data_IF_315029574978
#
_entry.id   IF_315029574978
#
_cell.length_a   1.000
_cell.length_b   1.000
_cell.length_c   1.000
_cell.angle_alpha   90.00
_cell.angle_beta   90.00
_cell.angle_gamma   90.00
#
_symmetry.space_group_name_H-M   'P 1'
#
loop_
_entity.id
_entity.type
_entity.pdbx_description
1 polymer ?
#
# COMPACT_ATOMS: atom_id res chain seq x y z
N UNK A 1 -5.41 -37.62 -29.05
CA UNK A 1 -4.50 -36.64 -29.76
C UNK A 1 -4.06 -35.44 -29.49
N UNK A 2 -3.14 -35.21 -28.65
CA UNK A 2 -2.72 -34.18 -27.41
C UNK A 2 -2.39 -32.77 -28.92
N UNK A 3 -3.38 -31.70 -28.75
CA UNK A 3 -3.11 -29.95 -28.93
C UNK A 3 -2.13 -29.36 -28.19
N UNK A 4 -1.53 -28.77 -28.72
CA UNK A 4 -0.22 -28.16 -28.09
C UNK A 4 -0.40 -26.65 -28.37
N UNK A 5 -0.63 -26.47 -26.81
CA UNK A 5 -0.96 -24.46 -26.37
C UNK A 5 0.50 -24.03 -26.75
N UNK A 6 0.51 -23.43 -28.03
CA UNK A 6 1.42 -22.45 -28.71
C UNK A 6 0.95 -20.66 -27.93
N UNK A 7 0.89 -20.54 -27.27
CA UNK A 7 0.77 -19.10 -26.91
C UNK A 7 2.29 -18.57 -26.42
N UNK A 8 2.65 -18.07 -28.04
CA UNK A 8 3.73 -17.28 -28.17
C UNK A 8 3.75 -15.66 -27.46
N UNK A 9 3.89 -15.10 -26.81
CA UNK A 9 3.93 -13.61 -26.43
C UNK A 9 4.06 -12.79 -27.65
N UNK A 10 3.38 -11.67 -27.79
CA UNK A 10 3.33 -10.46 -28.51
C UNK A 10 4.28 -9.29 -28.23
N UNK A 11 5.06 -9.13 -29.01
CA UNK A 11 6.26 -7.92 -28.77
C UNK A 11 5.72 -6.75 -29.52
N UNK A 12 4.86 -5.87 -28.36
CA UNK A 12 4.08 -4.76 -29.43
C UNK A 12 3.90 -3.51 -28.38
N UNK A 13 4.59 -3.41 -27.57
CA UNK A 13 4.57 -1.99 -26.66
C UNK A 13 4.74 -0.91 -27.40
N UNK A 14 3.85 -0.08 -27.85
CA UNK A 14 4.44 1.26 -28.00
C UNK A 14 3.30 2.50 -27.91
N UNK A 15 4.34 3.15 -27.26
CA UNK A 15 3.81 4.74 -25.97
C UNK A 15 3.50 5.24 -27.18
N UNK A 16 1.87 5.32 -26.42
CA UNK A 16 0.86 6.58 -26.45
C UNK A 16 0.49 7.61 -25.83
N UNK A 17 1.09 9.01 -26.18
CA UNK A 17 0.91 9.99 -25.36
C UNK A 17 -0.38 10.84 -25.89
N UNK A 18 -0.73 10.63 -24.60
CA UNK A 18 -2.50 10.88 -24.00
C UNK A 18 -2.39 12.48 -24.03
N UNK A 19 -2.41 13.47 -24.23
CA UNK A 19 -2.38 14.83 -24.19
C UNK A 19 -4.20 15.58 -23.78
N UNK A 20 -4.30 15.38 -22.61
CA UNK A 20 -5.36 15.72 -21.76
C UNK A 20 -5.27 15.83 -20.25
N UNK A 21 -5.20 17.53 -19.95
CA UNK A 21 -6.23 17.34 -18.24
C UNK A 21 -7.01 17.60 -18.06
N UNK A 22 -7.63 16.55 -17.61
CA UNK A 22 -9.12 16.83 -17.09
C UNK A 22 -8.65 15.35 -15.57
N UNK A 23 -8.33 15.89 -14.82
CA UNK A 23 -8.39 15.93 -13.06
C UNK A 23 -9.35 15.81 -12.57
N UNK A 24 -10.35 15.03 -12.50
CA UNK A 24 -11.52 14.92 -11.37
C UNK A 24 -10.52 14.31 -10.35
N UNK A 25 -10.98 14.75 -9.32
CA UNK A 25 -10.52 14.50 -7.85
C UNK A 25 -11.13 12.60 -7.28
N UNK A 26 -9.95 11.98 -7.76
CA UNK A 26 -10.10 10.26 -7.72
C UNK A 26 -10.77 10.33 -6.35
N UNK A 27 -11.98 10.26 -5.26
CA UNK A 27 -12.74 10.02 -4.04
C UNK A 27 -11.82 8.34 -3.43
N UNK A 28 -10.48 8.60 -3.33
CA UNK A 28 -9.52 7.35 -2.55
C UNK A 28 -10.83 6.60 -1.85
N UNK A 29 -11.71 5.20 -1.96
CA UNK A 29 -11.23 4.33 -0.49
C UNK A 29 -10.19 4.62 0.04
N UNK A 30 -10.08 5.25 1.30
CA UNK A 30 -8.25 5.60 1.95
C UNK A 30 -8.04 4.35 2.56
N UNK A 31 -6.85 3.87 1.92
CA UNK A 31 -5.53 2.48 2.09
C UNK A 31 -6.12 2.49 3.81
N UNK A 32 -6.10 3.83 4.53
CA UNK A 32 -6.49 3.49 5.55
C UNK A 32 -7.42 2.77 6.39
N UNK A 33 -8.47 2.68 5.39
CA UNK A 33 -9.75 1.57 5.62
C UNK A 33 -9.34 0.44 5.40
N UNK A 34 -8.35 -0.08 4.44
CA UNK A 34 -7.81 -1.24 4.19
C UNK A 34 -7.00 -1.96 5.17
N UNK A 35 -6.15 -0.92 5.81
CA UNK A 35 -5.05 -1.10 6.98
C UNK A 35 -6.12 -1.36 7.87
N UNK A 36 -6.98 -0.09 8.25
CA UNK A 36 -7.59 -0.06 10.12
C UNK A 36 -8.61 -1.88 10.04
N UNK A 37 -8.74 -2.37 8.66
CA UNK A 37 -9.18 -3.89 8.95
C UNK A 37 -8.32 -4.41 8.95
N UNK A 38 -6.91 -4.68 8.19
CA UNK A 38 -5.76 -5.83 8.55
C UNK A 38 -5.21 -5.24 9.93
N UNK A 39 -5.35 -4.12 10.70
CA UNK A 39 -4.72 -3.38 12.25
C UNK A 39 -5.38 -3.89 13.30
N UNK A 40 -7.09 -4.44 13.06
CA UNK A 40 -7.76 -4.61 14.00
C UNK A 40 -8.38 -5.71 14.55
N UNK A 41 -7.65 -6.91 13.49
CA UNK A 41 -7.76 -8.75 13.46
C UNK A 41 -6.33 -9.41 14.72
N UNK A 42 -7.01 -9.55 15.32
CA UNK A 42 -6.21 -10.70 15.88
C UNK A 42 -4.88 -11.25 15.50
N UNK A 43 -4.04 -11.54 16.05
CA UNK A 43 -2.63 -11.87 15.68
C UNK A 43 -2.48 -12.88 14.69
N UNK A 44 -3.47 -14.06 15.20
CA UNK A 44 -3.62 -15.52 14.27
C UNK A 44 -4.28 -15.01 13.15
N UNK A 45 -5.34 -14.26 13.17
CA UNK A 45 -6.22 -13.80 11.94
C UNK A 45 -5.37 -13.44 10.80
N UNK A 46 -4.47 -12.29 11.21
CA UNK A 46 -3.64 -11.70 10.49
C UNK A 46 -2.26 -12.72 9.90
N UNK A 47 -1.97 -13.65 10.94
CA UNK A 47 -0.78 -14.45 10.36
C UNK A 47 -1.66 -15.39 9.09
N UNK A 48 -2.89 -15.98 9.77
CA UNK A 48 -3.41 -16.63 8.68
C UNK A 48 -3.87 -15.73 7.13
N UNK A 49 -4.48 -14.87 7.10
CA UNK A 49 -4.38 -13.84 6.34
C UNK A 49 -3.21 -13.64 5.15
N UNK A 50 -2.52 -13.69 5.86
CA UNK A 50 -0.65 -13.60 5.01
C UNK A 50 -0.44 -14.91 4.24
N UNK A 51 -0.95 -15.76 5.31
CA UNK A 51 -0.89 -17.08 4.70
C UNK A 51 -1.89 -17.80 3.47
N UNK A 52 -2.74 -17.68 3.47
CA UNK A 52 -3.60 -17.20 2.54
C UNK A 52 -3.17 -16.40 1.15
N UNK A 53 -2.89 -15.26 1.28
CA UNK A 53 -2.19 -14.02 0.48
C UNK A 53 -0.77 -15.10 -0.33
N UNK A 54 -0.17 -15.38 0.03
CA UNK A 54 0.93 -16.35 -0.01
C UNK A 54 0.73 -17.66 -0.95
N UNK A 55 -0.66 -18.37 -0.86
CA UNK A 55 -1.38 -19.64 -1.83
C UNK A 55 -1.79 -19.04 -2.83
N UNK A 56 -2.37 -17.88 -2.60
CA UNK A 56 -2.65 -17.38 -4.07
C UNK A 56 -1.69 -16.41 -5.02
N UNK A 57 -1.19 -16.22 -4.11
CA UNK A 57 0.40 -15.51 -5.06
C UNK A 57 1.18 -16.73 -5.87
N UNK A 58 1.75 -18.10 -4.66
CA UNK A 58 1.52 -19.07 -5.40
C UNK A 58 1.05 -19.79 -6.63
N UNK A 59 -0.04 -19.30 -6.70
CA UNK A 59 -1.21 -20.00 -7.40
C UNK A 59 -1.11 -19.41 -9.16
N UNK A 60 -0.64 -18.09 -8.70
CA UNK A 60 -0.25 -16.99 -9.91
C UNK A 60 0.97 -17.06 -10.35
N UNK A 61 1.67 -17.89 -9.66
CA UNK A 61 3.41 -17.61 -10.05
C UNK A 61 4.22 -17.22 -9.24
N UNK A 62 4.18 -16.18 -8.19
CA UNK A 62 4.71 -15.40 -7.69
C UNK A 62 5.50 -15.82 -6.12
N UNK A 63 6.06 -17.41 -6.15
CA UNK A 63 6.62 -17.49 -5.04
C UNK A 63 7.98 -16.90 -4.46
N UNK A 64 7.68 -16.95 -3.31
CA UNK A 64 8.97 -16.55 -2.43
C UNK A 64 10.18 -16.89 -2.83
N UNK A 65 11.04 -15.85 -3.28
CA UNK A 65 12.64 -16.03 -3.38
C UNK A 65 13.37 -15.79 -2.23
N UNK A 66 13.92 -16.99 -1.30
CA UNK A 66 14.33 -17.00 -0.09
C UNK A 66 15.78 -17.08 -0.10
N UNK A 67 16.64 -17.58 -0.52
CA UNK A 67 17.90 -18.14 -1.17
C UNK A 67 17.97 -18.28 -2.56
N UNK A 68 19.18 -18.99 -2.52
CA UNK A 68 19.81 -19.02 -4.25
C UNK A 68 20.47 -17.96 -4.78
N UNK A 69 20.89 -18.62 -6.44
CA UNK A 69 21.72 -17.45 -7.12
C UNK A 69 21.06 -16.03 -7.38
N UNK A 70 21.22 -15.46 -7.65
CA UNK A 70 20.93 -14.10 -7.85
C UNK A 70 19.78 -13.78 -8.79
N UNK A 71 19.04 -13.10 -8.73
CA UNK A 71 17.69 -12.87 -10.03
C UNK A 71 17.42 -11.90 -10.10
N UNK A 72 17.17 -11.24 -11.39
CA UNK A 72 17.01 -10.30 -12.24
C UNK A 72 15.49 -10.18 -12.43
N UNK A 73 15.42 -9.08 -11.91
CA UNK A 73 13.49 -8.82 -11.92
C UNK A 73 13.26 -7.13 -12.27
N UNK A 74 11.84 -6.88 -13.22
CA UNK A 74 11.32 -5.94 -13.12
C UNK A 74 9.94 -5.63 -12.16
N UNK A 75 10.51 -4.53 -11.53
CA UNK A 75 9.36 -4.86 -9.90
C UNK A 75 7.84 -4.02 -10.09
N UNK A 76 7.57 -4.84 -10.33
CA UNK A 76 5.59 -4.74 -11.05
C UNK A 76 4.60 -3.77 -9.67
N UNK A 77 4.52 -4.28 -8.19
CA UNK A 77 3.82 -4.51 -7.48
C UNK A 77 5.17 -4.73 -5.95
N UNK A 78 3.82 -3.90 -5.13
CA UNK A 78 4.47 -3.96 -3.32
C UNK A 78 3.11 -3.83 -2.92
N UNK A 79 3.16 -4.65 -1.54
CA UNK A 79 2.37 -5.10 -0.64
C UNK A 79 2.87 -5.05 0.39
N UNK A 80 2.20 -4.28 2.20
CA UNK A 80 2.70 -4.16 3.35
C UNK A 80 2.24 -5.78 3.53
N UNK A 81 3.30 -6.27 4.39
CA UNK A 81 3.02 -7.69 4.55
C UNK A 81 3.32 -7.74 6.60
N UNK A 82 3.12 -8.84 6.67
CA UNK A 82 3.81 -9.31 8.09
C UNK A 82 4.43 -10.77 8.36
N UNK A 83 5.60 -11.06 8.44
CA UNK A 83 6.64 -11.95 8.61
C UNK A 83 6.48 -12.35 9.71
N UNK A 84 5.66 -13.78 9.49
CA UNK A 84 6.19 -14.75 10.88
C UNK A 84 6.90 -15.17 11.92
N UNK A 85 7.09 -14.63 13.22
CA UNK A 85 8.04 -15.35 13.86
C UNK A 85 8.09 -16.23 15.06
N UNK A 86 8.69 -16.77 15.45
CA UNK A 86 8.89 -17.31 16.90
C UNK A 86 9.18 -16.88 17.90
N UNK A 87 9.86 -15.39 17.82
CA UNK A 87 9.94 -14.93 18.97
C UNK A 87 9.03 -14.01 19.78
N UNK A 88 8.16 -13.47 18.12
CA UNK A 88 7.22 -12.30 18.57
C UNK A 88 5.88 -12.80 18.01
N UNK A 89 4.62 -13.02 18.65
CA UNK A 89 3.55 -13.45 18.65
C UNK A 89 2.99 -12.62 17.30
N UNK A 90 3.39 -11.26 17.23
CA UNK A 90 2.42 -10.38 16.30
C UNK A 90 3.32 -10.40 14.89
N UNK A 91 4.32 -11.01 14.94
CA UNK A 91 5.16 -11.21 13.10
C UNK A 91 5.92 -9.64 13.46
N UNK A 92 6.87 -9.35 12.41
CA UNK A 92 7.38 -8.41 12.34
C UNK A 92 7.07 -7.69 11.36
N UNK A 93 6.70 -6.19 10.90
CA UNK A 93 6.67 -5.67 9.71
C UNK A 93 7.52 -5.81 8.45
N UNK A 94 7.28 -6.15 7.06
CA UNK A 94 8.02 -6.34 5.58
C UNK A 94 7.29 -5.57 4.73
N UNK A 95 7.53 -5.77 3.57
CA UNK A 95 6.96 -5.41 2.58
C UNK A 95 7.27 -6.07 1.51
N UNK A 96 6.47 -7.09 0.93
CA UNK A 96 6.97 -8.27 0.04
C UNK A 96 6.88 -7.48 -1.93
N UNK A 97 7.56 -7.51 -2.42
CA UNK A 97 7.74 -7.21 -3.80
C UNK A 97 7.68 -7.98 -5.12
N UNK A 98 6.74 -8.06 -5.63
CA UNK A 98 6.68 -8.73 -7.03
C UNK A 98 7.17 -8.21 -8.35
N UNK A 99 7.91 -9.60 -8.89
CA UNK A 99 8.56 -9.03 -9.93
C UNK A 99 8.57 -10.22 -11.13
N UNK A 100 8.67 -9.51 -12.39
CA UNK A 100 8.44 -10.37 -13.35
C UNK A 100 10.12 -10.31 -13.80
N UNK A 101 10.50 -11.44 -14.32
CA UNK A 101 12.15 -12.18 -14.49
C UNK A 101 12.12 -11.78 -16.04
N UNK A 102 13.56 -12.08 -16.50
CA UNK A 102 14.04 -12.14 -17.73
C UNK A 102 13.80 -13.02 -18.88
N UNK A 103 12.84 -14.50 -17.84
CA UNK A 103 12.40 -15.46 -18.53
C UNK A 103 10.74 -15.62 -18.97
N UNK A 104 10.35 -14.43 -18.29
CA UNK A 104 9.01 -14.34 -18.64
C UNK A 104 7.91 -15.45 -17.65
N UNK A 105 8.55 -15.53 -15.97
CA UNK A 105 8.19 -15.76 -14.86
C UNK A 105 7.86 -14.89 -14.00
N UNK A 106 7.30 -15.29 -13.03
CA UNK A 106 7.20 -14.21 -11.85
C UNK A 106 7.93 -14.72 -10.34
N UNK A 107 8.26 -13.93 -9.66
CA UNK A 107 8.57 -14.46 -8.04
C UNK A 107 8.15 -12.98 -7.51
N UNK A 108 8.30 -13.49 -5.97
CA UNK A 108 8.62 -12.31 -5.11
C UNK A 108 9.81 -12.32 -3.96
N UNK A 109 9.61 -11.17 -3.30
CA UNK A 109 10.40 -11.51 -2.61
C UNK A 109 10.11 -10.23 -1.43
N UNK A 110 10.41 -10.37 -0.01
CA UNK A 110 10.03 -9.95 1.04
C UNK A 110 11.11 -9.25 1.79
N UNK A 111 10.97 -7.76 2.04
CA UNK A 111 12.00 -6.96 3.18
C UNK A 111 11.30 -6.79 3.55
N UNK A 112 12.08 -7.07 5.25
CA UNK A 112 11.88 -6.68 6.54
C UNK A 112 12.52 -4.86 7.11
N UNK A 113 11.54 -4.54 7.65
CA UNK A 113 11.94 -2.92 7.43
C UNK A 113 11.14 -2.64 8.75
N UNK A 114 12.03 -1.60 10.16
CA UNK A 114 11.27 -1.60 11.21
C UNK A 114 10.79 0.38 10.71
N UNK A 115 9.46 -0.21 11.17
CA UNK A 115 8.76 1.08 11.39
C UNK A 115 8.91 2.23 11.90
N UNK A 116 9.40 3.18 12.03
CA UNK A 116 9.31 4.33 12.60
C UNK A 116 8.85 5.63 13.14
N UNK A 117 8.84 6.88 13.38
CA UNK A 117 8.02 8.00 14.06
C UNK A 117 9.37 8.82 14.99
N UNK A 118 9.35 10.12 15.03
CA UNK A 118 9.84 11.06 15.42
C UNK A 118 9.47 11.76 16.36
N UNK A 119 9.98 11.83 17.36
CA UNK A 119 9.66 13.00 18.72
C UNK A 119 10.63 13.68 18.77
N UNK A 120 9.67 15.29 18.86
CA UNK A 120 10.39 16.38 18.75
C UNK A 120 10.71 16.55 20.46
N UNK A 121 11.34 17.11 21.09
CA UNK A 121 11.68 17.51 22.41
C UNK A 121 12.43 19.10 22.81
N UNK A 122 11.78 19.25 23.92
CA UNK A 122 12.68 20.28 24.57
C UNK A 122 14.38 20.39 24.61
N UNK A 123 14.96 21.38 23.74
CA UNK A 123 16.78 21.36 23.87
C UNK A 123 17.01 20.96 25.59
N UNK A 124 18.37 20.40 25.20
CA UNK A 124 18.99 19.91 26.74
C UNK A 124 18.16 19.37 26.94
N UNK A 125 16.85 18.54 27.04
CA UNK A 125 16.53 17.02 27.60
C UNK A 125 16.28 16.29 27.19
N UNK A 126 16.67 15.85 25.83
CA UNK A 126 17.08 14.57 24.90
C UNK A 126 17.24 13.38 25.76
N UNK A 127 17.73 13.18 26.78
CA UNK A 127 18.53 12.05 27.59
C UNK A 127 17.75 11.56 28.26
N UNK A 128 16.41 12.37 29.05
CA UNK A 128 15.98 12.22 30.17
C UNK A 128 14.72 12.06 29.36
N UNK A 129 14.18 12.61 27.93
CA UNK A 129 13.00 12.28 27.25
C UNK A 129 13.31 10.53 26.72
N UNK A 130 14.51 10.87 26.00
CA UNK A 130 14.81 9.19 25.83
C UNK A 130 14.57 8.32 26.51
N UNK A 131 15.04 8.02 27.78
CA UNK A 131 14.73 7.64 28.88
C UNK A 131 13.22 7.28 29.22
N UNK A 132 12.77 8.11 29.44
CA UNK A 132 11.06 8.69 29.68
C UNK A 132 10.34 7.69 28.63
N UNK A 133 10.55 7.67 27.31
CA UNK A 133 10.36 6.83 25.77
C UNK A 133 10.25 5.28 26.57
N UNK A 134 11.57 5.04 26.70
CA UNK A 134 12.21 3.57 26.45
C UNK A 134 11.12 2.92 27.80
N UNK A 135 10.80 3.47 28.96
CA UNK A 135 10.28 3.10 30.27
C UNK A 135 8.39 3.37 29.95
N UNK A 136 8.04 4.62 29.41
CA UNK A 136 6.75 4.29 28.82
C UNK A 136 6.39 3.33 27.77
N UNK A 137 7.14 3.03 26.97
CA UNK A 137 6.71 2.56 25.82
C UNK A 137 7.85 0.67 25.43
N UNK A 138 7.73 0.23 26.92
CA UNK A 138 8.32 -0.99 27.37
C UNK A 138 7.49 -2.23 26.69
N UNK A 139 7.99 -2.73 25.89
CA UNK A 139 7.47 -4.26 25.54
C UNK A 139 6.86 -3.73 24.00
N UNK A 140 6.49 -2.27 23.78
CA UNK A 140 6.64 -1.47 22.45
C UNK A 140 7.42 -1.76 21.88
N UNK A 141 8.58 -0.67 22.26
CA UNK A 141 9.82 -0.21 21.69
C UNK A 141 10.77 -1.05 21.23
N UNK A 142 11.37 -1.31 20.14
CA UNK A 142 12.35 -1.92 19.77
C UNK A 142 13.29 -0.97 20.11
N UNK A 143 13.72 0.87 19.29
CA UNK A 143 14.69 1.04 19.59
C UNK A 143 14.44 3.01 19.48
N UNK A 144 15.34 3.97 20.62
CA UNK A 144 15.54 4.53 20.70
C UNK A 144 16.35 5.35 19.93
N UNK A 145 16.62 6.20 19.20
CA UNK A 145 17.97 6.90 18.86
C UNK A 145 17.87 8.19 18.02
N UNK A 146 18.70 8.94 18.75
CA UNK A 146 19.22 10.42 18.43
C UNK A 146 19.64 10.75 16.88
N UNK A 147 18.49 11.58 15.89
CA UNK A 147 18.92 11.78 14.93
C UNK A 147 19.01 13.51 14.76
N UNK A 148 19.68 13.95 13.99
CA UNK A 148 19.70 15.14 13.39
C UNK A 148 18.96 15.35 12.16
N UNK A 149 17.70 16.65 11.64
CA UNK A 149 17.28 16.69 10.84
C UNK A 149 17.39 17.90 10.32
N UNK A 150 16.97 18.44 8.91
CA UNK A 150 16.89 19.62 8.69
C UNK A 150 15.64 20.13 8.96
N UNK A 151 15.19 21.11 9.62
CA UNK A 151 14.10 21.65 9.96
C UNK A 151 13.71 23.13 9.51
N UNK A 152 13.05 23.28 8.10
CA UNK A 152 13.11 24.09 7.12
C UNK A 152 11.93 25.18 8.10
N UNK A 153 11.37 25.08 9.29
CA UNK A 153 10.75 25.97 10.37
C UNK A 153 11.52 26.91 10.99
N UNK A 154 12.78 26.57 11.66
CA UNK A 154 13.40 27.23 12.66
C UNK A 154 14.02 28.80 11.93
N UNK A 155 13.96 29.46 12.56
CA UNK A 155 14.88 30.79 12.60
C UNK A 155 15.92 30.31 12.00
N UNK A 156 16.63 31.00 11.16
CA UNK A 156 18.02 30.58 10.31
C UNK A 156 18.44 28.78 9.76
N UNK A 157 17.28 28.94 9.55
CA UNK A 157 17.57 27.24 9.14
C UNK A 157 18.77 27.41 8.01
N UNK A 158 18.77 28.66 7.02
CA UNK A 158 19.49 28.93 5.95
C UNK A 158 21.13 28.63 6.25
N UNK A 159 21.18 28.87 7.55
CA UNK A 159 22.64 28.63 8.13
C UNK A 159 23.31 27.13 8.69
N UNK A 160 22.12 26.30 8.26
CA UNK A 160 22.12 24.88 8.21
C UNK A 160 22.26 24.62 9.81
N UNK A 161 21.08 24.53 10.25
CA UNK A 161 21.14 24.42 11.32
C UNK A 161 20.02 23.48 11.67
N UNK A 162 20.60 22.39 12.04
CA UNK A 162 19.81 20.87 12.77
C UNK A 162 18.68 20.78 13.58
N UNK A 163 17.64 20.19 14.31
CA UNK A 163 17.17 20.08 15.11
C UNK A 163 17.33 18.82 15.10
N UNK A 164 17.35 18.33 16.85
CA UNK A 164 17.82 16.97 17.21
C UNK A 164 16.40 16.08 17.12
N UNK A 165 16.42 14.83 16.93
CA UNK A 165 15.23 14.36 16.87
C UNK A 165 15.63 12.81 17.57
N UNK A 166 14.50 12.45 18.45
CA UNK A 166 14.73 10.70 18.88
C UNK A 166 13.60 9.97 17.65
N UNK A 167 14.09 9.68 17.05
CA UNK A 167 13.23 8.56 16.67
C UNK A 167 13.05 6.73 17.22
N UNK A 168 11.89 6.48 17.41
CA UNK A 168 11.34 5.51 17.91
C UNK A 168 11.02 4.33 16.89
N UNK A 169 12.02 3.43 16.86
CA UNK A 169 11.57 2.25 15.82
C UNK A 169 11.14 0.75 16.45
N UNK A 170 10.31 0.40 15.92
CA UNK A 170 8.99 -0.77 16.20
C UNK A 170 9.49 -1.94 15.82
N UNK A 171 8.86 -3.11 16.24
CA UNK A 171 9.37 -4.43 15.16
C UNK A 171 8.23 -4.80 13.94
N UNK A 172 7.20 -3.95 14.70
CA UNK A 172 5.95 -3.68 13.40
C UNK A 172 5.03 -2.49 13.80
N UNK A 173 4.09 -2.62 12.92
CA UNK A 173 3.69 -1.59 12.32
C UNK A 173 2.07 -1.24 13.82
N UNK A 174 1.55 -2.29 14.17
CA UNK A 174 0.84 -2.50 15.47
C UNK A 174 1.77 -1.50 16.71
N UNK A 175 2.76 -1.98 16.96
CA UNK A 175 3.47 -1.78 17.86
C UNK A 175 3.74 -0.10 18.05
N UNK A 176 3.84 -0.09 16.61
CA UNK A 176 3.84 1.75 16.30
C UNK A 176 2.65 2.68 16.39
N UNK A 177 1.73 1.94 16.32
CA UNK A 177 0.28 2.25 16.34
C UNK A 177 -0.35 2.85 18.03
N UNK A 178 -0.09 1.52 18.27
CA UNK A 178 -0.18 1.78 19.98
C UNK A 178 0.90 2.80 20.84
N UNK A 179 1.86 2.87 20.31
CA UNK A 179 3.12 3.84 20.76
C UNK A 179 2.21 5.26 20.61
N UNK A 180 1.90 5.34 19.12
CA UNK A 180 1.60 6.41 18.62
C UNK A 180 0.18 7.45 19.90
N UNK A 181 -1.10 5.85 19.85
CA UNK A 181 -2.01 6.06 20.84
C UNK A 181 -1.55 6.66 22.21
N UNK A 182 -0.42 6.07 22.88
CA UNK A 182 0.08 6.83 24.02
C UNK A 182 0.65 7.94 24.11
N UNK A 183 1.26 8.18 22.82
CA UNK A 183 2.10 9.50 23.29
C UNK A 183 1.40 10.89 22.68
N UNK A 184 0.72 10.76 21.74
CA UNK A 184 -0.18 11.45 20.95
C UNK A 184 -0.82 12.67 21.82
N UNK A 185 -1.54 12.27 23.36
CA UNK A 185 -2.42 12.86 23.87
C UNK A 185 -1.42 13.64 25.09
N UNK A 186 0.02 13.30 25.21
CA UNK A 186 0.53 13.84 26.48
C UNK A 186 0.82 15.40 25.14
N UNK A 187 1.46 14.80 24.34
CA UNK A 187 1.91 16.14 23.03
C UNK A 187 0.70 16.97 22.83
N UNK A 188 -0.64 16.76 22.20
CA UNK A 188 -1.55 17.32 22.13
C UNK A 188 -1.58 18.00 23.75
N UNK A 189 -2.31 17.37 25.03
CA UNK A 189 -1.95 18.28 25.85
C UNK A 189 -0.85 19.43 26.45
N UNK A 190 0.28 18.96 26.00
CA UNK A 190 1.13 20.20 25.79
C UNK A 190 1.49 20.88 25.06
N UNK A 191 0.90 21.44 23.56
CA UNK A 191 0.68 21.89 23.01
C UNK A 191 -0.25 22.92 23.28
N UNK A 192 -1.61 22.55 23.73
CA UNK A 192 -2.42 23.29 24.63
C UNK A 192 -1.81 24.11 25.89
N UNK A 193 -1.35 23.71 26.29
CA UNK A 193 -0.70 25.06 27.53
C UNK A 193 0.62 25.36 27.33
N UNK A 194 1.24 25.12 25.96
CA UNK A 194 1.99 25.97 25.44
C UNK A 194 1.46 27.58 25.06
N UNK A 195 0.49 26.93 23.83
CA UNK A 195 -0.44 28.14 23.67
C UNK A 195 -0.84 29.10 24.55
N UNK A 196 -1.77 28.42 25.48
CA UNK A 196 -2.33 29.05 26.85
C UNK A 196 -1.52 29.94 27.26
N UNK A 197 -0.39 29.46 27.74
CA UNK A 197 0.65 30.33 28.27
C UNK A 197 1.17 31.55 27.50
N UNK A 198 1.77 31.23 25.78
CA UNK A 198 1.97 32.28 25.21
C UNK A 198 0.74 33.34 24.93
N UNK A 199 -0.22 33.18 24.73
CA UNK A 199 -1.88 33.82 25.50
C UNK A 199 -1.71 34.73 26.13
N UNK A 200 -1.13 34.75 27.16
CA UNK A 200 -1.71 35.07 28.65
C UNK A 200 -0.14 35.93 28.96
N UNK A 201 1.03 35.23 28.33
CA UNK A 201 2.33 35.65 28.00
C UNK A 201 1.96 37.56 27.15
N UNK A 202 1.42 37.22 26.17
CA UNK A 202 0.98 38.27 24.92
C UNK A 202 0.04 39.14 25.78
N UNK A 203 -0.82 38.92 26.53
CA UNK A 203 -1.83 39.62 26.93
C UNK A 203 -1.18 40.69 28.32
N UNK A 204 -0.04 39.65 28.73
CA UNK A 204 0.73 40.44 29.95
C UNK A 204 1.29 41.31 29.01
N UNK A 205 2.20 41.42 28.50
CA UNK A 205 3.56 41.68 27.45
C UNK A 205 2.74 42.97 26.74
N UNK A 206 1.39 43.51 26.41
CA UNK A 206 0.43 44.07 26.03
C UNK A 206 0.44 45.54 27.28
N UNK A 207 -0.05 44.96 28.13
CA UNK A 207 -0.31 45.70 29.62
C UNK A 207 1.45 46.19 30.25
N UNK A 208 2.32 45.51 29.53
CA UNK A 208 3.14 46.17 30.18
C UNK A 208 4.28 47.03 29.54
N UNK A 209 3.50 47.60 28.26
CA UNK A 209 4.77 48.17 26.89
C UNK A 209 4.46 50.09 27.92
N UNK A 210 3.76 50.09 29.09
CA UNK A 210 3.59 51.91 29.75
C UNK A 210 4.21 52.25 30.91
N UNK A 211 5.25 51.16 31.37
CA UNK A 211 5.91 51.91 32.78
C UNK A 211 7.45 50.62 32.31
N UNK A 212 8.69 51.60 31.63
CA UNK A 212 9.63 51.08 32.32
C UNK A 212 10.25 51.08 33.34
N UNK A 213 9.96 50.27 34.79
CA UNK A 213 10.24 49.87 35.76
C UNK A 213 10.95 48.95 35.77
N UNK A 214 12.38 48.66 36.53
CA UNK A 214 13.45 47.62 36.62
C UNK A 214 12.39 46.31 37.59
N UNK A 215 11.90 45.81 37.37
CA UNK A 215 11.32 44.39 37.92
C UNK A 215 12.05 43.05 38.34
N UNK A 216 13.62 43.47 38.69
CA UNK A 216 13.99 41.84 38.79
C UNK A 216 13.42 41.43 39.90
N UNK A 217 12.77 40.24 38.89
CA UNK A 217 11.94 39.04 39.35
C UNK A 217 13.05 37.89 39.84
N UNK A 218 13.66 38.19 40.67
CA UNK A 218 13.83 37.15 41.78
C UNK A 218 13.09 36.24 42.74
N UNK A 219 12.23 35.11 42.22
CA UNK A 219 11.44 34.97 42.62
C UNK A 219 12.04 33.23 42.71
N UNK A 220 12.59 32.75 43.65
CA UNK A 220 12.71 31.97 44.36
C UNK A 220 11.52 30.76 44.28
N UNK A 221 11.20 30.19 42.56
CA UNK A 221 10.29 29.00 43.18
C UNK A 221 11.18 27.72 42.91
N UNK A 222 11.39 27.15 44.28
CA UNK A 222 11.93 26.02 44.31
C UNK A 222 11.78 24.88 43.16
N UNK A 223 12.58 24.48 42.25
CA UNK A 223 12.45 23.78 41.03
C UNK A 223 11.35 22.68 41.59
N UNK A 224 9.60 22.84 41.31
CA UNK A 224 9.28 21.76 41.17
C UNK A 224 10.27 20.42 39.97
N UNK A 225 9.92 19.55 40.09
CA UNK A 225 10.89 18.83 38.97
C UNK A 225 10.01 19.04 38.12
N UNK A 226 10.76 18.69 36.92
CA UNK A 226 10.11 19.50 35.43
C UNK A 226 9.67 17.88 35.20
N UNK A 227 8.33 18.04 35.02
CA UNK A 227 7.99 16.80 34.49
C UNK A 227 8.43 16.23 33.58
N UNK A 228 9.09 15.02 33.18
CA UNK A 228 9.90 14.80 31.90
C UNK A 228 8.75 14.91 30.54
N UNK A 229 7.82 14.75 30.84
CA UNK A 229 6.64 14.20 29.70
C UNK A 229 6.11 15.65 29.20
N UNK A 230 6.57 16.66 29.93
CA UNK A 230 6.45 18.33 29.60
C UNK A 230 7.55 18.48 28.65
N UNK A 231 8.37 17.97 28.47
CA UNK A 231 9.40 18.44 27.43
C UNK A 231 9.23 17.65 26.36
N UNK A 232 7.90 16.83 25.93
CA UNK A 232 7.66 16.58 24.81
C UNK A 232 6.50 17.63 24.16
N UNK A 233 7.04 17.93 22.73
CA UNK A 233 6.80 18.89 21.85
C UNK A 233 6.01 18.75 20.93
N UNK A 234 6.50 17.80 19.92
CA UNK A 234 5.75 17.28 18.73
C UNK A 234 6.03 15.80 18.23
N UNK A 235 4.85 15.12 17.90
CA UNK A 235 5.47 13.94 16.84
C UNK A 235 5.60 14.10 15.39
N UNK A 236 6.73 13.45 14.41
CA UNK A 236 6.59 13.75 13.46
C UNK A 236 6.52 12.34 12.21
N UNK A 237 5.91 12.85 11.27
CA UNK A 237 6.38 11.26 9.85
C UNK A 237 5.51 9.88 10.59
N UNK A 238 4.54 10.19 12.03
CA UNK A 238 4.12 9.07 12.53
C UNK A 238 2.45 8.70 11.71
N UNK A 239 2.24 9.63 10.51
CA UNK A 239 1.26 8.96 9.46
C UNK A 239 1.81 8.57 8.46
N UNK A 240 3.27 8.26 7.85
CA UNK A 240 3.27 7.62 6.56
C UNK A 240 3.53 6.51 7.10
N UNK A 241 2.65 5.98 5.57
CA UNK A 241 2.17 4.63 5.12
C UNK A 241 3.01 3.87 5.68
N UNK A 242 3.65 2.57 5.86
CA UNK A 242 4.49 1.72 6.01
C UNK A 242 5.37 1.62 4.46
N UNK A 243 4.80 0.83 3.48
CA UNK A 243 5.47 0.39 2.44
C UNK A 243 6.10 1.21 1.54
N UNK A 244 5.46 3.07 1.94
CA UNK A 244 6.11 4.61 1.60
C UNK A 244 7.12 4.82 2.40
N UNK A 245 7.22 4.55 3.04
CA UNK A 245 8.60 5.02 4.18
C UNK A 245 9.34 3.67 3.94
N UNK A 246 9.34 2.30 3.53
CA UNK A 246 10.32 1.05 3.34
C UNK A 246 10.58 1.84 1.64
N UNK A 247 9.93 1.60 0.72
CA UNK A 247 10.22 2.37 -0.49
C UNK A 247 11.25 3.59 -0.80
N UNK A 248 10.46 4.67 0.24
CA UNK A 248 11.07 5.80 0.17
C UNK A 248 13.24 5.89 0.58
N UNK A 249 12.89 5.12 2.06
CA UNK A 249 14.07 4.59 2.79
C UNK A 249 14.86 4.12 2.13
N UNK A 250 14.57 3.06 1.31
CA UNK A 250 15.61 2.06 0.46
C UNK A 250 15.48 2.58 -0.64
N UNK A 251 15.09 3.45 -1.24
CA UNK A 251 14.83 4.29 -2.90
C UNK A 251 14.42 2.91 -3.76
N UNK A 252 13.63 2.08 -3.58
CA UNK A 252 12.96 1.53 -4.47
C UNK A 252 11.83 1.93 -5.00
N UNK A 253 11.77 2.20 -6.41
CA UNK A 253 10.52 2.04 -7.64
C UNK A 253 10.04 1.03 -8.25
N UNK A 254 8.40 0.68 -8.32
CA UNK A 254 8.13 0.27 -9.50
C UNK A 254 8.44 0.73 -10.59
N UNK A 255 8.32 -0.42 -11.65
CA UNK A 255 8.88 0.02 -12.66
C UNK A 255 9.94 -0.14 -13.61
N UNK A 256 10.95 -0.15 -12.11
CA UNK A 256 12.58 -0.30 -12.74
C UNK A 256 13.03 -1.58 -12.72
N UNK A 257 14.44 -2.15 -12.56
CA UNK A 257 14.98 -3.44 -12.66
C UNK A 257 15.54 -3.37 -11.81
N UNK A 258 15.56 -4.58 -10.97
CA UNK A 258 16.56 -5.01 -10.05
C UNK A 258 17.05 -6.05 -10.05
N UNK A 259 18.84 -6.26 -9.63
CA UNK A 259 19.51 -7.82 -9.18
C UNK A 259 19.18 -7.93 -7.63
N UNK A 260 18.91 -9.08 -7.22
CA UNK A 260 18.15 -9.33 -6.06
C UNK A 260 19.14 -10.38 -5.34
N UNK A 261 19.23 -9.90 -4.23
CA UNK A 261 20.28 -10.83 -3.54
C UNK A 261 19.76 -11.88 -2.13
N UNK A 262 18.79 -12.75 -1.71
CA UNK A 262 18.42 -13.23 -0.76
C UNK A 262 19.28 -13.93 -0.02
N UNK A 263 19.82 -13.79 1.14
CA UNK A 263 20.72 -13.79 1.96
C UNK A 263 19.57 -15.27 2.96
N UNK A 264 18.40 -14.49 3.29
CA UNK A 264 17.59 -14.92 4.20
C UNK A 264 16.44 -14.80 3.93
N UNK A 265 15.21 -15.27 4.27
CA UNK A 265 13.76 -15.33 3.81
C UNK A 265 13.36 -13.93 4.34
N UNK A 266 13.60 -13.17 4.51
CA UNK A 266 13.16 -11.63 5.19
C UNK A 266 14.62 -10.64 5.12
N UNK A 267 15.48 -10.77 4.18
CA UNK A 267 16.79 -10.03 4.22
C UNK A 267 17.30 -10.28 2.72
N UNK A 268 16.45 -9.45 1.74
CA UNK A 268 17.09 -9.25 0.65
C UNK A 268 17.81 -7.67 -0.08
N UNK A 269 18.44 -8.21 -0.77
CA UNK A 269 19.33 -6.58 -0.84
C UNK A 269 18.95 -6.32 -2.63
N UNK A 270 18.57 -5.38 -2.69
CA UNK A 270 18.41 -4.56 -4.36
C UNK A 270 19.50 -3.95 -4.68
N UNK A 271 19.74 -4.12 -5.96
CA UNK A 271 20.77 -3.66 -6.61
C UNK A 271 19.95 -2.48 -8.19
N UNK A 272 19.64 -1.65 -7.73
CA UNK A 272 19.15 -0.85 -9.13
C UNK A 272 19.80 -1.21 -10.77
N UNK A 273 19.29 -1.86 -11.48
CA UNK A 273 19.79 -2.14 -13.03
C UNK A 273 19.49 -1.17 -13.91
N UNK A 274 20.79 0.49 -13.70
CA UNK A 274 20.23 1.42 -14.75
C UNK A 274 20.47 1.37 -16.17
N UNK A 275 21.32 0.50 -16.74
CA UNK A 275 21.43 -0.16 -17.85
C UNK A 275 19.80 -0.39 -18.53
N UNK A 276 19.11 -1.29 -17.91
CA UNK A 276 17.93 -1.53 -18.41
C UNK A 276 16.86 -0.39 -18.24
N UNK A 277 16.67 0.05 -19.49
CA UNK A 277 15.21 1.31 -18.97
C UNK A 277 14.17 0.66 -20.12
N UNK A 278 14.11 -0.36 -21.07
CA UNK A 278 13.01 -0.85 -21.37
C UNK A 278 12.23 -1.88 -20.10
N UNK A 279 10.68 -1.18 -20.32
CA UNK A 279 9.77 -2.14 -19.15
C UNK A 279 10.00 -3.91 -19.93
N UNK A 280 9.60 -4.58 -18.70
CA UNK A 280 9.28 -5.75 -18.97
C UNK A 280 7.63 -5.72 -19.62
N UNK A 281 6.98 -6.91 -20.30
CA UNK A 281 5.91 -6.81 -20.78
C UNK A 281 4.76 -8.10 -19.79
N UNK A 282 3.94 -7.29 -19.32
CA UNK A 282 3.36 -7.94 -18.31
C UNK A 282 1.69 -8.37 -18.67
N UNK A 283 1.39 -9.59 -18.88
CA UNK A 283 0.34 -10.07 -19.17
C UNK A 283 -0.95 -9.03 -18.28
N UNK A 284 -1.62 -8.34 -19.48
CA UNK A 284 -2.60 -7.37 -19.43
C UNK A 284 -3.85 -7.82 -19.76
N UNK A 285 -4.89 -8.41 -18.74
CA UNK A 285 -6.56 -8.65 -19.05
C UNK A 285 -7.35 -6.84 -18.77
N UNK A 286 -8.13 -6.95 -19.68
CA UNK A 286 -9.19 -5.63 -19.56
C UNK A 286 -10.24 -6.69 -19.48
N UNK A 287 -11.18 -6.26 -19.20
CA UNK A 287 -12.38 -6.62 -19.61
C UNK A 287 -13.90 -5.81 -18.84
N UNK A 288 -15.07 -6.31 -19.21
CA UNK A 288 -16.18 -5.59 -19.16
C UNK A 288 -17.38 -6.33 -18.95
N UNK A 289 -18.03 -6.44 -18.09
CA UNK A 289 -19.23 -7.20 -17.90
C UNK A 289 -20.99 -6.13 -18.38
N UNK A 290 -21.69 -7.06 -19.03
CA UNK A 290 -23.01 -7.01 -19.48
C UNK A 290 -24.44 -7.69 -18.57
N UNK A 291 -25.08 -7.10 -17.60
CA UNK A 291 -25.96 -7.48 -16.65
C UNK A 291 -27.03 -7.31 -17.38
N UNK A 292 -28.21 -7.88 -17.04
CA UNK A 292 -29.46 -7.96 -16.65
C UNK A 292 -30.36 -6.76 -16.07
N UNK A 293 -31.45 -6.07 -16.42
CA UNK A 293 -31.97 -5.46 -15.86
C UNK A 293 -33.18 -4.80 -15.96
N UNK A 294 -33.86 -4.27 -15.09
CA UNK A 294 -34.83 -4.07 -14.90
C UNK A 294 -35.63 -2.51 -16.17
N UNK A 295 -36.47 -2.58 -16.90
CA UNK A 295 -36.63 -1.40 -17.64
C UNK A 295 -36.64 -0.29 -16.72
N UNK A 296 -36.32 1.11 -17.33
CA UNK A 296 -35.89 2.41 -16.48
C UNK A 296 -35.17 2.18 -15.08
N UNK A 297 -34.21 1.08 -14.65
CA UNK A 297 -33.63 0.93 -13.36
C UNK A 297 -32.00 1.05 -13.66
N UNK A 298 -31.47 1.01 -12.70
CA UNK A 298 -30.29 0.43 -12.67
C UNK A 298 -30.31 -0.86 -12.68
N UNK A 299 -29.32 -2.17 -12.64
CA UNK A 299 -28.62 -3.39 -12.39
C UNK A 299 -28.50 -3.23 -10.81
N UNK A 300 -29.17 -4.38 -10.52
CA UNK A 300 -28.99 -5.05 -8.63
C UNK A 300 -28.44 -6.29 -8.95
N UNK A 301 -27.54 -6.32 -8.32
CA UNK A 301 -26.34 -8.19 -8.46
C UNK A 301 -27.40 -8.94 -7.24
N UNK A 302 -27.89 -8.29 -6.63
CA UNK A 302 -29.13 -9.13 -5.58
C UNK A 302 -30.22 -10.06 -6.88
N UNK A 303 -30.95 -9.08 -7.66
CA UNK A 303 -31.77 -10.04 -8.38
C UNK A 303 -31.31 -10.23 -9.96
N UNK A 304 -30.92 -9.01 -10.72
CA UNK A 304 -29.99 -9.12 -11.99
C UNK A 304 -28.67 -10.40 -11.91
N UNK A 305 -28.81 -10.57 -13.27
CA UNK A 305 -27.49 -11.69 -13.63
C UNK A 305 -26.53 -11.08 -14.50
N UNK A 306 -25.31 -11.93 -14.83
CA UNK A 306 -24.30 -11.19 -15.74
C UNK A 306 -25.12 -12.13 -16.93
N UNK A 307 -24.92 -11.79 -18.48
CA UNK A 307 -25.46 -11.97 -19.66
C UNK A 307 -24.22 -12.27 -20.22
N UNK A 308 -23.26 -11.51 -20.27
CA UNK A 308 -21.88 -11.70 -20.81
C UNK A 308 -20.49 -10.85 -20.06
N UNK A 309 -19.85 -11.81 -20.47
CA UNK A 309 -18.27 -10.80 -19.51
C UNK A 309 -17.94 -10.90 -21.26
N UNK A 310 -17.43 -9.90 -21.62
CA UNK A 310 -16.54 -9.52 -22.44
C UNK A 310 -14.56 -8.95 -21.82
N UNK A 311 -14.08 -9.58 -22.73
CA UNK A 311 -12.09 -9.42 -21.68
C UNK A 311 -11.29 -9.85 -23.00
N UNK A 312 -10.38 -8.65 -23.06
CA UNK A 312 -9.40 -9.00 -24.12
C UNK A 312 -7.65 -9.36 -22.78
N UNK A 313 -6.64 -10.07 -23.50
CA UNK A 313 -5.66 -10.68 -23.31
C UNK A 313 -4.64 -10.30 -24.16
N UNK A 314 -3.47 -9.43 -23.88
CA UNK A 314 -2.41 -8.67 -24.29
C UNK A 314 -2.96 -8.81 -25.99
N UNK A 315 -4.01 -8.57 -26.23
CA UNK A 315 -4.49 -8.21 -27.78
C UNK A 315 -5.84 -9.29 -28.25
N UNK A 316 -5.82 -10.06 -27.44
CA UNK A 316 -6.66 -11.27 -28.19
C UNK A 316 -7.87 -11.60 -27.33
N UNK A 317 -9.45 -10.82 -27.88
CA UNK A 317 -10.43 -11.05 -27.40
C UNK A 317 -11.28 -12.69 -27.15
N UNK A 318 -12.24 -12.30 -26.14
CA UNK A 318 -12.89 -13.40 -25.35
C UNK A 318 -13.83 -13.05 -25.07
N UNK A 319 -14.86 -13.32 -25.34
CA UNK A 319 -16.94 -13.67 -24.48
C UNK A 319 -16.75 -14.74 -24.25
N UNK A 320 -17.43 -14.72 -23.18
CA UNK A 320 -18.09 -15.41 -22.32
C UNK A 320 -20.06 -15.22 -22.38
N UNK A 321 -20.74 -16.08 -22.53
CA UNK A 321 -22.21 -15.75 -22.44
C UNK A 321 -22.81 -16.97 -21.77
N UNK A 322 -23.91 -15.99 -21.10
CA UNK A 322 -24.81 -16.78 -20.29
C UNK A 322 -25.74 -17.48 -21.39
N UNK A 323 -26.13 -18.44 -21.65
CA UNK A 323 -27.05 -19.27 -22.18
C UNK A 323 -28.75 -19.38 -22.26
N UNK A 324 -28.52 -19.21 -20.52
CA UNK A 324 -30.37 -18.81 -19.93
C UNK A 324 -30.66 -17.66 -19.74
N UNK A 325 -29.77 -16.68 -20.78
CA UNK A 325 -30.55 -15.42 -21.48
C UNK A 325 -30.63 -15.09 -22.49
N UNK A 326 -29.28 -15.63 -23.30
CA UNK A 326 -28.62 -15.69 -24.51
C UNK A 326 -29.13 -16.25 -25.61
N UNK A 327 -30.37 -16.44 -26.49
CA UNK A 327 -31.25 -17.48 -26.43
C UNK A 327 -30.59 -18.13 -28.38
N UNK A 328 -29.26 -17.61 -28.87
CA UNK A 328 -28.41 -18.24 -29.54
C UNK A 328 -26.96 -18.39 -29.63
N UNK A 329 -26.18 -19.34 -29.81
CA UNK A 329 -24.74 -19.77 -29.41
C UNK A 329 -23.78 -18.29 -30.71
N UNK A 330 -23.51 -18.21 -30.13
CA UNK A 330 -22.64 -16.75 -31.06
C UNK A 330 -21.12 -17.54 -31.13
N UNK A 331 -21.15 -17.20 -32.78
CA UNK A 331 -19.98 -17.55 -33.28
C UNK A 331 -19.09 -16.55 -33.26
N UNK A 332 -17.55 -17.14 -33.37
CA UNK A 332 -16.10 -16.57 -33.60
C UNK A 332 -16.03 -15.12 -34.59
N UNK A 333 -15.66 -13.76 -33.79
CA UNK A 333 -16.18 -12.70 -34.72
C UNK A 333 -14.77 -11.70 -34.52
N UNK A 334 -14.97 -10.76 -35.84
CA UNK A 334 -14.04 -9.64 -35.97
C UNK A 334 -14.55 -8.28 -35.48
N UNK A 335 -13.98 -7.77 -34.38
CA UNK A 335 -14.42 -6.11 -34.32
C UNK A 335 -13.06 -5.50 -34.34
N UNK A 336 -12.78 -4.98 -35.54
CA UNK A 336 -11.46 -4.25 -35.82
C UNK A 336 -12.36 -2.89 -35.97
N UNK A 337 -12.60 -1.91 -34.78
CA UNK A 337 -12.55 -0.21 -34.87
C UNK A 337 -11.72 0.08 -35.90
N UNK A 338 -10.63 0.06 -36.00
CA UNK A 338 -9.49 0.29 -36.61
C UNK A 338 -8.21 -0.16 -36.75
N UNK A 339 -7.44 -0.13 -37.86
CA UNK A 339 -6.28 -0.86 -37.97
C UNK A 339 -5.10 -1.60 -37.01
N UNK A 340 -5.05 -0.44 -36.08
CA UNK A 340 -4.22 -0.18 -34.56
C UNK A 340 -4.93 -0.72 -33.51
N UNK A 341 -5.94 -1.45 -33.47
CA UNK A 341 -7.03 -1.93 -32.62
C UNK A 341 -7.58 -3.19 -32.93
N UNK A 342 -6.91 -4.37 -32.98
CA UNK A 342 -7.51 -5.77 -33.90
C UNK A 342 -8.20 -6.31 -32.85
N UNK A 343 -9.68 -6.80 -33.10
CA UNK A 343 -10.35 -7.41 -31.79
C UNK A 343 -10.63 -8.86 -32.29
N UNK A 344 -10.26 -9.91 -32.40
CA UNK A 344 -10.65 -11.16 -32.76
C UNK A 344 -11.20 -12.03 -31.87
N UNK A 345 -12.33 -12.21 -31.87
CA UNK A 345 -13.19 -13.10 -30.46
C UNK A 345 -13.54 -14.23 -30.45
N UNK A 346 -12.89 -14.80 -29.62
CA UNK A 346 -13.11 -16.42 -29.65
C UNK A 346 -14.51 -16.49 -28.38
N UNK A 347 -15.38 -17.21 -28.69
CA UNK A 347 -16.65 -17.26 -27.88
C UNK A 347 -16.23 -19.03 -26.67
N UNK A 348 -17.15 -18.12 -25.73
CA UNK A 348 -17.30 -19.39 -24.90
C UNK A 348 -19.01 -19.10 -24.46
N UNK A 349 -19.31 -20.24 -25.16
CA UNK A 349 -21.12 -20.57 -25.04
C UNK A 349 -21.39 -21.55 -23.76
N UNK A 350 -21.66 -20.70 -22.75
CA UNK A 350 -21.43 -21.27 -21.13
C UNK A 350 -22.85 -21.69 -20.83
N UNK A 351 -23.45 -22.70 -20.34
CA UNK A 351 -24.94 -23.21 -20.25
C UNK A 351 -25.55 -22.66 -19.09
N UNK A 352 -24.93 -21.73 -17.89
CA UNK A 352 -25.46 -20.80 -17.11
C UNK A 352 -24.50 -19.77 -16.38
N UNK A 353 -25.09 -19.15 -15.59
CA UNK A 353 -24.25 -17.85 -14.79
C UNK A 353 -23.24 -18.79 -14.46
N UNK A 354 -23.25 -19.71 -13.81
CA UNK A 354 -22.47 -20.05 -12.88
C UNK A 354 -21.10 -20.82 -13.54
N UNK A 355 -21.25 -21.54 -14.51
CA UNK A 355 -20.30 -21.93 -15.62
C UNK A 355 -19.84 -20.74 -16.34
N UNK A 356 -20.58 -19.53 -16.27
CA UNK A 356 -19.75 -18.32 -17.03
C UNK A 356 -19.28 -17.78 -16.25
N UNK A 357 -19.05 -17.41 -14.72
CA UNK A 357 -18.09 -17.17 -14.23
C UNK A 357 -16.92 -18.00 -13.41
N UNK A 358 -17.58 -19.47 -13.43
CA UNK A 358 -16.58 -20.31 -13.66
C UNK A 358 -15.01 -20.35 -14.77
N UNK A 359 -15.34 -20.14 -15.70
CA UNK A 359 -14.84 -20.15 -16.96
C UNK A 359 -14.11 -18.51 -16.97
N UNK A 360 -14.55 -17.70 -16.57
CA UNK A 360 -13.56 -16.48 -16.36
C UNK A 360 -12.59 -16.53 -15.02
N UNK A 361 -12.81 -17.25 -14.20
CA UNK A 361 -12.10 -17.54 -13.17
C UNK A 361 -10.95 -18.33 -13.75
N UNK A 362 -10.85 -19.57 -14.24
CA UNK A 362 -10.52 -20.52 -14.65
C UNK A 362 -9.54 -19.72 -15.66
N UNK A 363 -9.87 -19.04 -16.54
CA UNK A 363 -8.96 -18.39 -17.58
C UNK A 363 -8.03 -17.27 -16.62
N UNK A 364 -8.85 -16.60 -16.13
CA UNK A 364 -8.16 -15.68 -15.27
C UNK A 364 -6.72 -16.86 -14.50
N UNK A 365 -6.81 -17.56 -13.89
CA UNK A 365 -5.93 -18.65 -13.18
C UNK A 365 -4.68 -19.20 -14.59
N UNK A 366 -5.31 -19.38 -15.49
CA UNK A 366 -4.37 -20.13 -16.58
C UNK A 366 -3.38 -19.21 -17.60
N UNK A 367 -4.12 -17.95 -17.68
CA UNK A 367 -3.03 -16.96 -18.06
C UNK A 367 -2.40 -15.78 -16.92
N UNK A 368 -2.68 -15.77 -15.36
CA UNK A 368 -2.07 -15.32 -14.54
C UNK A 368 -2.04 -13.57 -14.90
N UNK A 369 -2.73 -12.77 -14.79
CA UNK A 369 -2.47 -11.26 -15.47
C UNK A 369 -2.00 -10.80 -14.51
N UNK A 370 -1.12 -10.03 -14.54
CA UNK A 370 -0.48 -8.56 -13.58
C UNK A 370 -0.82 -7.77 -13.46
N UNK A 371 -2.09 -7.55 -14.81
CA UNK A 371 -2.89 -6.56 -14.58
C UNK A 371 -4.35 -6.73 -14.98
N UNK A 372 -5.21 -6.17 -14.14
CA UNK A 372 -6.81 -6.25 -14.37
C UNK A 372 -7.30 -5.34 -14.54
N UNK A 373 -7.71 -4.83 -15.53
CA UNK A 373 -8.09 -3.11 -16.26
C UNK A 373 -10.17 -3.39 -16.56
N UNK A 374 -10.34 -2.22 -15.93
CA UNK A 374 -11.80 -2.17 -15.97
C UNK A 374 -11.96 -0.81 -16.45
N UNK A 375 -13.67 -0.57 -17.13
CA UNK A 375 -13.51 0.84 -16.80
C UNK A 375 -14.84 0.97 -15.48
N UNK A 376 -14.55 1.92 -14.98
CA UNK A 376 -15.55 2.36 -14.09
C UNK A 376 -15.68 0.96 -12.85
N UNK A 377 -15.28 -0.08 -12.90
CA UNK A 377 -15.20 -1.80 -12.49
C UNK A 377 -15.30 -1.49 -11.01
N UNK A 378 -14.56 -0.55 -10.16
CA UNK A 378 -14.83 -0.73 -8.62
C UNK A 378 -16.25 -0.52 -8.24
N UNK A 379 -16.87 0.25 -8.77
CA UNK A 379 -18.37 0.93 -8.40
C UNK A 379 -19.16 -0.41 -9.28
N UNK A 380 -19.23 -1.20 -10.48
CA UNK A 380 -20.24 -1.53 -10.96
C UNK A 380 -19.74 -3.06 -11.53
N UNK A 381 -18.73 -3.38 -12.08
CA UNK A 381 -18.38 -4.69 -12.37
C UNK A 381 -17.82 -5.37 -11.33
N UNK A 382 -16.76 -4.92 -10.42
CA UNK A 382 -16.39 -6.01 -9.38
C UNK A 382 -17.46 -6.33 -8.44
N UNK A 383 -18.25 -5.50 -7.64
CA UNK A 383 -19.01 -6.07 -6.69
C UNK A 383 -19.88 -6.58 -7.05
N UNK A 384 -20.57 -6.47 -9.02
CA UNK A 384 -21.63 -7.19 -9.29
C UNK A 384 -20.95 -8.80 -9.31
N UNK A 385 -19.85 -8.84 -10.15
CA UNK A 385 -19.28 -9.99 -10.02
C UNK A 385 -19.03 -10.71 -8.64
N UNK A 386 -18.54 -10.35 -7.76
CA UNK A 386 -17.80 -11.04 -6.47
C UNK A 386 -19.47 -11.42 -5.88
N UNK A 387 -20.72 -10.22 -6.11
CA UNK A 387 -22.15 -11.07 -5.35
C UNK A 387 -22.55 -12.08 -5.92
N UNK A 388 -22.42 -12.21 -7.24
CA UNK A 388 -22.79 -13.07 -8.13
C UNK A 388 -22.21 -14.19 -8.13
N UNK A 389 -20.86 -14.39 -8.32
CA UNK A 389 -20.09 -15.26 -8.12
C UNK A 389 -20.82 -16.26 -6.42
N UNK A 390 -21.00 -15.52 -5.48
CA UNK A 390 -21.19 -15.74 -3.97
C UNK A 390 -22.59 -16.43 -3.50
N UNK A 391 -23.46 -15.70 -4.49
CA UNK A 391 -24.74 -16.58 -4.83
C UNK A 391 -24.62 -18.04 -5.71
N UNK A 392 -23.75 -18.15 -6.75
CA UNK A 392 -23.99 -19.49 -7.89
C UNK A 392 -23.32 -20.65 -6.71
N UNK A 393 -22.14 -20.17 -5.60
CA UNK A 393 -21.87 -21.27 -4.54
C UNK A 393 -23.15 -21.80 -4.05
N UNK A 394 -23.78 -21.03 -3.08
CA UNK A 394 -25.22 -21.57 -2.16
C UNK A 394 -26.04 -21.82 -3.23
#
# INVERSE_FOLDING_TARGET
MSSKSQFKGSTSARFVKNSGNNSQPYQRRSEEELLSNFNNENAHTKLSLVQEADQIDSVFGFDRYESGPKKVGWLINMHTTTIPSEDLLQGYSGVDYYFLDEEGGGFKVTKQYDPYFFVICKKSYESEVEEYLRKQLEGLLKKASRVEKDDLSLPNHLIGLKRTLIQLSFHNISNLLEARRIIAPIVKQNQLFKEQRDVYNSDLNYNLLNEEEDLDFNTESKSKPLDIAHCLEDIREYDVPYHVRVSIDNNYRIGKWYTLEATDSAQVSFTEMKDKIAFADPVILAFDIETTKAPLKFPDSSIDQIMMISYMIDGEGFLITNREIINAEIEDFEYTPKPEYPGLFTIFNEPDEKALIERFFEHIREVRPTVIATFNGDFFDWPFVEKRAFFSWH
#
